data_IF_045653657114
#
_entry.id   IF_045653657114
#
_cell.length_a   1.000
_cell.length_b   1.000
_cell.length_c   1.000
_cell.angle_alpha   90.00
_cell.angle_beta   90.00
_cell.angle_gamma   90.00
#
_symmetry.space_group_name_H-M   'P 1'
#
loop_
_entity.id
_entity.type
_entity.pdbx_description
1 polymer ?
#
# COMPACT_ATOMS: atom_id res chain seq x y z
N UNK A 1 -1.02 -5.69 -6.79
CA UNK A 1 -0.01 -6.16 -6.03
C UNK A 1 -0.21 -6.06 -4.27
N UNK A 2 -0.43 -4.44 -3.95
CA UNK A 2 -1.02 -4.09 -2.61
C UNK A 2 -2.30 -4.33 -1.91
N UNK A 3 -3.28 -4.26 -2.95
CA UNK A 3 -4.67 -5.07 -2.77
C UNK A 3 -4.13 -6.51 -2.40
N UNK A 4 -3.85 -7.62 -3.33
CA UNK A 4 -3.65 -8.60 -2.62
C UNK A 4 -2.88 -9.26 -1.87
N UNK A 5 -1.85 -8.31 -1.61
CA UNK A 5 -1.11 -8.34 -0.21
C UNK A 5 -1.64 -8.79 0.88
N UNK A 6 -2.65 -6.91 1.22
CA UNK A 6 -3.32 -6.70 2.44
C UNK A 6 -4.53 -6.90 2.56
N UNK A 7 -4.96 -8.13 1.58
CA UNK A 7 -6.32 -8.76 1.51
C UNK A 7 -6.68 -9.67 2.92
N UNK A 8 -5.13 -10.36 3.36
CA UNK A 8 -5.07 -10.86 4.34
C UNK A 8 -5.66 -10.43 5.58
N UNK A 9 -5.14 -8.93 5.39
CA UNK A 9 -5.09 -7.87 6.94
C UNK A 9 -6.79 -7.72 7.04
N UNK A 10 -7.49 -7.87 6.30
CA UNK A 10 -8.78 -8.06 5.70
C UNK A 10 -9.59 -9.42 6.32
N UNK A 11 -8.45 -10.71 6.32
CA UNK A 11 -9.09 -11.50 7.01
C UNK A 11 -9.87 -12.30 6.07
N UNK A 12 -9.37 -12.23 4.78
CA UNK A 12 -8.94 -13.11 3.87
C UNK A 12 -7.94 -14.35 3.55
N UNK A 13 -8.55 -15.34 3.06
CA UNK A 13 -7.50 -16.51 3.09
C UNK A 13 -6.49 -16.48 1.53
N UNK A 14 -7.31 -15.50 0.63
CA UNK A 14 -6.12 -15.01 -1.05
C UNK A 14 -6.59 -13.90 -0.92
N UNK A 15 -5.85 -13.22 -2.00
CA UNK A 15 -6.32 -11.93 -2.72
C UNK A 15 -6.01 -12.05 -3.99
N UNK A 16 -7.00 -12.22 -4.85
CA UNK A 16 -6.89 -12.32 -6.42
C UNK A 16 -7.33 -11.15 -7.69
N UNK A 17 -6.73 -10.79 -7.98
CA UNK A 17 -6.61 -9.43 -8.68
C UNK A 17 -6.38 -10.61 -10.55
N UNK A 18 -7.47 -10.37 -11.60
CA UNK A 18 -7.05 -10.54 -12.46
C UNK A 18 -6.25 -9.64 -13.01
N UNK A 19 -4.84 -10.30 -14.07
CA UNK A 19 -4.07 -9.73 -14.68
C UNK A 19 -4.95 -8.90 -16.33
N UNK A 20 -4.06 -7.29 -16.28
CA UNK A 20 -4.70 -6.53 -17.10
C UNK A 20 -3.15 -6.22 -18.04
N UNK A 21 -3.69 -5.00 -19.04
CA UNK A 21 -2.61 -4.71 -19.83
C UNK A 21 -1.37 -3.89 -18.73
N UNK A 22 -1.53 -3.43 -17.75
CA UNK A 22 -0.29 -3.03 -17.22
C UNK A 22 0.31 -4.01 -16.50
N UNK A 23 -0.17 -4.95 -16.43
CA UNK A 23 0.38 -6.59 -15.35
C UNK A 23 1.53 -6.75 -16.43
N UNK A 24 0.57 -6.80 -17.77
CA UNK A 24 1.31 -7.46 -19.33
C UNK A 24 2.80 -6.83 -19.26
N UNK A 25 2.52 -5.24 -19.36
CA UNK A 25 3.78 -4.43 -19.89
C UNK A 25 5.14 -4.61 -18.06
N UNK A 26 4.17 -4.84 -17.37
CA UNK A 26 5.06 -4.43 -16.39
C UNK A 26 5.89 -5.83 -16.09
N UNK A 27 5.26 -6.70 -16.76
CA UNK A 27 5.93 -8.59 -16.96
C UNK A 27 7.09 -8.91 -18.38
N UNK A 28 6.75 -8.26 -19.24
CA UNK A 28 7.20 -8.23 -20.94
C UNK A 28 8.46 -8.13 -20.74
N UNK A 29 9.46 -7.06 -19.66
CA UNK A 29 11.03 -7.04 -20.29
C UNK A 29 11.50 -7.94 -18.66
N UNK A 30 10.86 -8.01 -17.95
CA UNK A 30 11.75 -9.34 -16.56
C UNK A 30 12.50 -10.65 -16.97
N UNK A 31 13.67 -10.26 -16.55
CA UNK A 31 14.39 -11.58 -16.78
C UNK A 31 13.83 -12.99 -16.74
N UNK A 32 12.90 -13.26 -16.10
CA UNK A 32 12.10 -14.47 -15.84
C UNK A 32 10.88 -14.44 -15.97
N UNK A 33 10.52 -14.20 -16.78
CA UNK A 33 9.37 -13.71 -17.78
C UNK A 33 9.24 -14.65 -19.15
N UNK A 34 8.14 -15.17 -19.14
CA UNK A 34 8.32 -15.83 -21.00
C UNK A 34 8.82 -14.91 -21.94
N UNK A 35 9.42 -15.76 -23.16
CA UNK A 35 9.92 -14.75 -24.25
C UNK A 35 9.41 -15.54 -25.56
N UNK A 36 9.44 -15.12 -26.52
CA UNK A 36 8.78 -14.70 -27.79
C UNK A 36 7.18 -15.75 -27.59
N UNK A 37 7.45 -16.83 -28.42
CA UNK A 37 6.40 -18.02 -28.17
C UNK A 37 5.60 -18.26 -27.11
N UNK A 38 6.33 -18.58 -25.83
CA UNK A 38 5.97 -18.93 -25.09
C UNK A 38 5.42 -17.27 -23.99
N UNK A 39 6.08 -16.62 -24.51
CA UNK A 39 4.99 -15.20 -23.84
C UNK A 39 3.52 -14.85 -24.71
N UNK A 40 3.42 -15.39 -26.28
CA UNK A 40 2.02 -14.96 -26.80
C UNK A 40 1.57 -16.27 -25.97
N UNK A 41 1.74 -17.51 -25.76
CA UNK A 41 1.09 -18.56 -24.95
C UNK A 41 0.37 -18.02 -23.52
N UNK A 42 1.43 -17.37 -23.35
CA UNK A 42 1.24 -17.44 -21.37
C UNK A 42 -0.09 -15.56 -21.93
N UNK A 43 0.17 -14.75 -22.78
CA UNK A 43 -0.66 -13.77 -22.50
C UNK A 43 -2.03 -14.81 -22.87
N UNK A 44 -2.12 -15.06 -24.08
CA UNK A 44 -3.38 -15.34 -24.15
C UNK A 44 -4.30 -16.78 -22.88
N UNK A 45 -3.10 -17.48 -22.26
CA UNK A 45 -3.92 -17.66 -21.40
C UNK A 45 -4.61 -16.81 -20.39
N UNK A 46 -3.57 -15.86 -20.03
CA UNK A 46 -3.15 -14.85 -18.35
C UNK A 46 -5.01 -13.87 -19.17
N UNK A 47 -5.23 -13.56 -20.21
CA UNK A 47 -6.66 -12.70 -21.05
C UNK A 47 -7.86 -13.53 -20.70
N UNK A 48 -7.55 -14.93 -19.99
CA UNK A 48 -8.67 -15.89 -19.66
C UNK A 48 -9.18 -16.07 -17.96
N UNK A 49 -8.44 -15.43 -17.52
CA UNK A 49 -8.23 -15.21 -15.84
C UNK A 49 -9.75 -14.34 -15.51
N UNK A 50 -9.48 -13.23 -16.01
CA UNK A 50 -10.93 -12.35 -15.80
C UNK A 50 -12.12 -13.38 -15.17
N UNK A 51 -12.94 -12.94 -14.01
CA UNK A 51 -14.23 -13.41 -13.40
C UNK A 51 -15.31 -13.28 -14.78
N UNK A 52 -15.67 -14.29 -14.79
CA UNK A 52 -17.26 -14.78 -16.00
C UNK A 52 -18.12 -13.72 -16.11
N UNK A 53 -18.60 -13.17 -17.16
CA UNK A 53 -19.96 -12.94 -16.79
C UNK A 53 -20.74 -13.34 -16.32
N UNK A 54 -21.65 -12.36 -15.18
CA UNK A 54 -22.62 -13.17 -14.15
C UNK A 54 -22.01 -13.67 -13.39
N UNK A 55 -20.81 -14.45 -13.15
CA UNK A 55 -20.25 -14.52 -11.51
C UNK A 55 -21.03 -14.21 -10.32
N UNK A 56 -21.31 -15.28 -9.50
CA UNK A 56 -22.47 -14.66 -7.95
C UNK A 56 -21.07 -15.02 -7.13
N UNK A 57 -20.78 -13.60 -6.14
CA UNK A 57 -20.41 -13.37 -5.41
C UNK A 57 -20.75 -13.37 -4.08
N UNK A 58 -20.57 -13.92 -2.47
CA UNK A 58 -21.25 -13.89 -1.17
C UNK A 58 -21.63 -12.55 -0.78
N UNK A 59 -20.90 -11.74 -1.57
CA UNK A 59 -20.52 -9.82 -1.26
C UNK A 59 -19.79 -9.51 -2.58
N UNK A 60 -20.37 -8.02 -2.12
CA UNK A 60 -19.80 -7.10 -3.33
C UNK A 60 -19.89 -5.79 -2.46
N UNK A 61 -18.48 -5.19 -3.17
CA UNK A 61 -18.16 -3.85 -2.38
C UNK A 61 -17.89 -2.97 -3.23
N UNK A 62 -18.29 -2.19 -3.70
CA UNK A 62 -18.23 -1.08 -4.43
C UNK A 62 -17.60 0.30 -3.65
N UNK A 63 -16.59 0.55 -4.43
CA UNK A 63 -15.51 1.47 -3.72
C UNK A 63 -15.46 2.66 -4.90
N UNK A 64 -15.50 4.09 -4.41
CA UNK A 64 -15.05 4.68 -5.79
C UNK A 64 -13.95 5.06 -5.85
N UNK A 65 -13.14 5.20 -6.66
CA UNK A 65 -11.71 5.34 -6.68
C UNK A 65 -10.98 6.55 -6.36
N UNK A 66 -12.07 8.02 -6.96
CA UNK A 66 -11.70 9.20 -6.48
C UNK A 66 -12.09 9.39 -4.76
N UNK A 67 -12.60 8.64 -4.19
CA UNK A 67 -13.27 8.63 -2.79
C UNK A 67 -11.86 8.86 -2.56
N UNK A 68 -11.14 7.87 -2.75
CA UNK A 68 -9.92 7.48 -2.18
C UNK A 68 -8.91 8.06 -1.43
N UNK A 69 -8.88 8.94 -0.44
CA UNK A 69 -7.65 9.92 -0.31
C UNK A 69 -6.48 9.13 0.42
N UNK A 70 -5.11 10.09 0.29
CA UNK A 70 -3.93 9.45 1.56
C UNK A 70 -5.03 9.15 2.83
N UNK A 71 -4.13 7.84 2.92
CA UNK A 71 -4.30 7.54 4.46
C UNK A 71 -2.88 7.22 4.84
N UNK A 72 -3.18 7.50 6.35
CA UNK A 72 -2.28 7.10 7.43
C UNK A 72 -2.74 6.53 8.34
N UNK A 73 -1.85 5.75 9.30
CA UNK A 73 -2.56 4.93 10.22
C UNK A 73 -2.05 5.36 11.63
N UNK A 74 -2.54 5.80 12.61
CA UNK A 74 -2.50 6.31 13.82
C UNK A 74 -2.43 5.65 14.96
N UNK A 75 -2.65 4.15 14.73
CA UNK A 75 -2.31 3.36 15.50
C UNK A 75 -1.25 2.16 15.30
N UNK A 76 -2.13 0.66 16.34
CA UNK A 76 -0.73 -0.43 15.96
C UNK A 76 -2.00 -1.62 14.91
N UNK A 77 -2.81 -0.83 13.94
CA UNK A 77 -3.88 -1.98 12.92
C UNK A 77 -4.22 -0.99 11.75
N UNK A 78 -3.88 -1.48 10.54
CA UNK A 78 -4.37 -0.98 9.59
C UNK A 78 -5.87 -0.51 9.60
N UNK A 79 -6.86 -1.18 10.77
CA UNK A 79 -8.09 -0.43 10.90
C UNK A 79 -7.84 1.07 11.59
N UNK A 80 -6.92 1.42 12.23
CA UNK A 80 -7.04 2.66 12.96
C UNK A 80 -6.28 3.57 11.50
N UNK A 81 -6.83 3.33 10.25
CA UNK A 81 -6.64 4.40 9.46
C UNK A 81 -7.73 5.50 9.39
N UNK A 82 -6.89 7.07 9.51
CA UNK A 82 -7.20 7.88 8.68
C UNK A 82 -7.06 8.74 7.47
N UNK A 83 -7.68 10.13 7.34
CA UNK A 83 -7.08 10.47 6.11
C UNK A 83 -5.75 11.58 6.40
N UNK A 84 -4.78 11.91 6.05
CA UNK A 84 -3.67 12.52 6.40
C UNK A 84 -3.69 13.75 7.34
N UNK A 85 -4.64 14.43 6.54
CA UNK A 85 -5.36 15.73 7.34
C UNK A 85 -6.24 15.35 8.42
N UNK A 86 -6.60 14.03 8.42
CA UNK A 86 -7.81 13.53 9.45
C UNK A 86 -7.28 14.30 10.91
N UNK A 87 -8.32 13.92 12.10
CA UNK A 87 -7.68 14.19 13.53
C UNK A 87 -7.79 12.94 14.38
N UNK A 88 -7.34 12.32 15.17
CA UNK A 88 -7.42 11.29 15.80
C UNK A 88 -8.96 11.18 16.59
N UNK A 89 -9.17 9.87 16.69
CA UNK A 89 -10.53 10.04 16.77
C UNK A 89 -10.26 9.79 18.47
N UNK A 90 -11.38 10.32 18.84
CA UNK A 90 -11.88 9.91 20.05
C UNK A 90 -12.25 8.49 20.22
N UNK A 91 -11.91 7.83 21.79
CA UNK A 91 -11.98 5.94 22.01
C UNK A 91 -12.89 6.31 22.56
N UNK A 92 -13.70 6.91 23.02
CA UNK A 92 -14.90 6.75 23.44
C UNK A 92 -15.22 5.96 24.36
N UNK A 93 -14.03 5.64 25.35
CA UNK A 93 -14.32 4.34 26.38
C UNK A 93 -14.05 2.79 25.99
N UNK A 94 -13.64 2.66 24.42
CA UNK A 94 -13.17 1.98 24.47
C UNK A 94 -11.65 1.86 24.79
N UNK A 95 -11.72 0.88 25.55
CA UNK A 95 -10.05 0.49 26.37
C UNK A 95 -8.79 0.20 25.03
N UNK A 96 -9.67 -0.62 24.11
CA UNK A 96 -8.43 -0.92 22.85
C UNK A 96 -7.68 -0.06 22.43
N UNK A 97 -8.60 1.18 21.98
CA UNK A 97 -8.59 2.36 21.24
C UNK A 97 -7.50 3.42 22.13
N UNK A 98 -7.94 3.66 23.70
CA UNK A 98 -7.07 3.87 24.90
C UNK A 98 -5.97 3.13 24.92
N UNK A 99 -5.30 2.01 24.60
CA UNK A 99 -4.43 1.23 24.89
C UNK A 99 -3.07 1.95 23.67
N UNK A 100 -3.89 2.22 22.70
CA UNK A 100 -3.59 2.18 21.45
C UNK A 100 -2.98 3.54 21.37
N UNK A 101 -3.91 4.86 21.50
CA UNK A 101 -3.30 5.52 21.84
C UNK A 101 -2.22 6.22 23.02
N UNK A 102 -2.29 5.49 23.92
CA UNK A 102 -1.36 5.75 24.83
C UNK A 102 -0.07 4.71 24.54
N UNK A 103 0.00 3.87 23.77
CA UNK A 103 0.84 3.63 23.30
C UNK A 103 1.92 4.19 22.31
N UNK A 104 0.99 4.89 21.07
CA UNK A 104 1.30 5.75 20.15
C UNK A 104 1.71 7.06 20.87
N UNK A 105 2.05 7.44 22.23
CA UNK A 105 1.86 8.98 22.63
C UNK A 105 0.64 9.65 22.09
N UNK A 106 0.03 9.20 21.75
CA UNK A 106 -1.25 10.36 21.17
C UNK A 106 -2.22 10.59 21.65
N UNK A 107 -3.20 11.89 21.41
CA UNK A 107 -4.17 13.03 22.27
C UNK A 107 -5.60 12.63 20.75
N UNK A 108 -6.11 12.06 21.57
CA UNK A 108 -7.70 12.15 20.86
C UNK A 108 -7.91 13.79 20.25
N UNK A 109 -8.24 14.14 19.35
CA UNK A 109 -8.86 15.23 18.63
C UNK A 109 -7.85 16.04 18.22
N UNK A 110 -6.47 15.71 18.35
CA UNK A 110 -5.45 16.11 17.24
C UNK A 110 -5.42 15.98 15.83
N UNK A 111 -4.64 16.79 15.28
CA UNK A 111 -4.19 15.99 14.06
C UNK A 111 -3.00 15.53 13.87
N UNK A 112 -2.58 14.24 13.27
CA UNK A 112 -1.25 13.95 13.04
C UNK A 112 -0.26 14.76 12.32
N UNK A 113 -0.93 15.69 11.45
CA UNK A 113 -0.05 16.37 10.61
C UNK A 113 0.62 17.55 11.26
N UNK A 114 2.19 17.69 10.94
CA UNK A 114 3.00 18.63 11.74
C UNK A 114 3.73 17.66 13.00
N UNK A 115 2.71 16.94 13.23
CA UNK A 115 3.81 15.84 14.39
C UNK A 115 5.20 15.91 13.97
N UNK A 116 6.04 15.98 14.89
CA UNK A 116 8.00 15.62 15.12
C UNK A 116 7.70 13.97 14.75
N UNK A 117 8.29 14.15 13.57
CA UNK A 117 8.90 12.34 13.71
C UNK A 117 10.42 12.23 13.84
N UNK A 118 11.11 11.61 14.27
CA UNK A 118 12.63 11.56 14.73
C UNK A 118 13.06 10.41 13.82
N UNK A 119 12.50 9.38 12.88
CA UNK A 119 12.78 8.35 12.01
C UNK A 119 11.70 8.41 10.98
N UNK A 120 12.42 8.26 9.57
CA UNK A 120 11.27 7.49 8.56
C UNK A 120 12.02 6.37 7.68
N UNK A 121 11.03 5.16 7.85
CA UNK A 121 11.15 3.92 6.98
C UNK A 121 10.96 4.16 5.79
N UNK A 122 11.33 4.09 4.55
CA UNK A 122 10.26 3.87 3.36
C UNK A 122 10.90 2.59 2.77
N UNK A 123 10.00 1.53 2.85
CA UNK A 123 10.46 0.32 2.46
C UNK A 123 9.06 -0.36 2.80
N UNK A 124 8.72 -1.96 2.30
CA UNK A 124 7.90 -2.99 2.31
C UNK A 124 7.72 -4.27 1.91
N UNK A 125 7.23 -4.83 2.42
CA UNK A 125 7.29 -6.30 1.27
C UNK A 125 6.91 -6.25 0.22
N UNK A 126 5.73 -5.59 -0.03
CA UNK A 126 5.42 -5.13 -0.97
C UNK A 126 5.54 -3.76 -1.95
N UNK A 127 5.23 -2.44 -1.37
CA UNK A 127 5.65 -1.40 -1.67
C UNK A 127 7.14 -1.08 -1.43
N UNK A 128 7.89 -1.64 -1.85
CA UNK A 128 9.33 -1.01 -1.98
C UNK A 128 10.08 -1.48 -3.26
N UNK A 129 9.58 -1.58 -4.82
CA UNK A 129 9.76 -2.05 -6.03
C UNK A 129 10.00 -0.58 -6.07
N UNK A 130 11.51 -0.71 -7.40
CA UNK A 130 12.07 0.88 -7.56
C UNK A 130 11.21 1.41 -8.19
N UNK A 131 9.92 1.13 -8.92
CA UNK A 131 8.96 2.47 -8.95
C UNK A 131 8.33 2.95 -7.89
N UNK A 132 8.50 2.21 -6.43
CA UNK A 132 7.42 3.11 -5.62
C UNK A 132 8.57 3.80 -4.86
N UNK A 133 10.07 3.69 -4.72
CA UNK A 133 11.25 4.17 -4.63
C UNK A 133 11.35 5.23 -5.65
N UNK A 134 11.16 5.37 -6.66
CA UNK A 134 11.12 6.62 -7.47
C UNK A 134 10.45 7.63 -6.99
N UNK A 135 8.67 6.89 -6.76
CA UNK A 135 8.29 7.79 -6.48
C UNK A 135 8.25 9.31 -5.20
N UNK A 136 8.83 7.94 -4.35
CA UNK A 136 9.44 8.64 -2.78
C UNK A 136 10.52 9.55 -3.33
N UNK A 137 11.42 9.52 -4.27
CA UNK A 137 12.57 9.82 -4.11
C UNK A 137 12.23 11.52 -5.04
N UNK A 138 11.25 11.45 -5.69
CA UNK A 138 10.26 12.57 -6.40
C UNK A 138 10.04 13.52 -5.20
N UNK A 139 9.32 13.17 -4.20
CA UNK A 139 8.53 13.87 -3.55
C UNK A 139 9.98 14.60 -2.17
N UNK A 140 11.16 13.88 -2.33
CA UNK A 140 12.24 14.31 -1.41
C UNK A 140 13.24 15.21 -2.20
N UNK A 141 13.26 14.98 -3.24
CA UNK A 141 14.30 15.69 -4.45
C UNK A 141 14.03 17.07 -4.44
N UNK A 142 15.54 18.16 -3.89
CA UNK A 142 15.63 18.88 -4.00
C UNK A 142 15.62 19.78 -1.91
N UNK A 143 14.51 18.51 -1.12
CA UNK A 143 14.47 18.79 -0.07
C UNK A 143 15.66 18.43 1.33
N UNK A 144 16.04 19.32 2.41
CA UNK A 144 16.97 18.91 3.06
C UNK A 144 16.00 18.26 4.18
N UNK A 145 16.31 16.93 5.18
CA UNK A 145 15.87 16.61 6.44
C UNK A 145 16.22 17.37 7.43
N UNK A 146 15.08 18.07 7.80
CA UNK A 146 15.17 18.48 9.12
C UNK A 146 15.98 17.92 10.42
N UNK A 147 14.80 17.13 11.23
CA UNK A 147 15.97 16.63 12.24
C UNK A 147 14.84 15.66 12.20
N UNK A 148 15.16 14.48 11.23
CA UNK A 148 14.72 13.10 11.04
C UNK A 148 16.05 12.27 10.65
N UNK A 149 16.24 10.75 11.19
CA UNK A 149 17.20 10.00 10.29
C UNK A 149 16.42 9.10 9.84
N UNK A 150 16.56 9.36 8.05
CA UNK A 150 16.34 7.95 6.98
C UNK A 150 16.82 6.89 6.92
N UNK A 151 15.96 5.89 7.33
CA UNK A 151 16.11 4.38 6.61
C UNK A 151 15.31 4.43 5.20
N UNK A 152 15.96 3.49 4.39
CA UNK A 152 15.32 3.01 3.20
C UNK A 152 15.51 1.58 3.13
N UNK A 153 14.92 1.06 2.98
CA UNK A 153 14.97 -0.57 2.53
C UNK A 153 15.28 -0.76 1.66
N UNK A 154 16.20 -1.61 1.04
CA UNK A 154 16.56 -2.47 0.00
C UNK A 154 16.94 -1.26 -1.50
N UNK A 155 17.85 -0.21 -0.75
CA UNK A 155 18.85 0.39 -1.31
C UNK A 155 19.60 -0.02 -2.82
N UNK A 156 19.66 -1.18 -2.69
CA UNK A 156 21.10 -1.84 -3.82
C UNK A 156 20.37 -1.79 -5.26
N UNK A 157 18.97 -1.52 -5.51
CA UNK A 157 18.62 -1.42 -6.59
C UNK A 157 18.63 0.40 -6.99
N UNK A 158 18.50 1.21 -5.83
CA UNK A 158 18.34 2.54 -6.03
C UNK A 158 19.45 3.23 -6.40
N UNK A 159 21.09 2.35 -6.06
CA UNK A 159 22.52 3.28 -6.39
C UNK A 159 22.97 3.08 -7.69
N UNK A 160 22.19 1.42 -8.89
CA UNK A 160 22.87 1.32 -9.73
C UNK A 160 22.10 1.74 -11.08
#
# INVERSE_FOLDING_TARGET
MTVCNMSIEAGARAGLIAPDETTYQYLAERPFAPKDAAWDAALARWRELPSDSGAAFDRELHVDAEEIQPMITWGTSPGMGIPVRGIVPDPKGDAGLEKALRYMGLEPGKPLLGRKIDVVFIGSCTNSRLTDLREAAKVLRGRRVAAVRGVIADAREVLA
#
